data_IF_558883256588
#
_entry.id   IF_558883256588
#
_cell.length_a   1.000
_cell.length_b   1.000
_cell.length_c   1.000
_cell.angle_alpha   90.00
_cell.angle_beta   90.00
_cell.angle_gamma   90.00
#
_symmetry.space_group_name_H-M   'P 1'
#
loop_
_entity.id
_entity.type
_entity.pdbx_description
1 polymer ?
#
# COMPACT_ATOMS: atom_id res chain seq x y z
N UNK A 1 -71.42 36.11 19.32
CA UNK A 1 -70.17 36.93 19.29
C UNK A 1 -68.60 35.98 19.45
N UNK A 2 -68.91 35.80 20.92
CA UNK A 2 -67.69 35.12 21.51
C UNK A 2 -67.58 33.74 21.10
N UNK A 3 -68.22 32.88 20.93
CA UNK A 3 -68.01 31.69 19.77
C UNK A 3 -67.29 31.54 18.86
N UNK A 4 -67.38 32.98 17.79
CA UNK A 4 -67.04 32.75 16.56
C UNK A 4 -65.67 33.22 16.39
N UNK A 5 -65.39 34.43 17.63
CA UNK A 5 -63.83 34.82 18.41
C UNK A 5 -63.26 34.34 18.86
N UNK A 6 -63.41 32.94 19.80
CA UNK A 6 -62.93 31.68 20.01
C UNK A 6 -63.10 30.68 18.90
N UNK A 7 -63.45 30.48 17.88
CA UNK A 7 -62.47 29.76 16.26
C UNK A 7 -61.90 30.51 15.66
N UNK A 8 -62.06 31.58 15.47
CA UNK A 8 -61.21 32.53 15.03
C UNK A 8 -59.56 32.36 15.35
N UNK A 9 -59.70 32.45 16.81
CA UNK A 9 -58.19 32.57 17.78
C UNK A 9 -58.10 31.13 17.78
N UNK A 10 -58.23 30.08 17.27
CA UNK A 10 -58.25 28.80 17.50
C UNK A 10 -57.80 28.33 16.02
N UNK A 11 -58.16 28.89 14.67
CA UNK A 11 -57.87 28.61 13.56
C UNK A 11 -56.12 29.44 13.49
N UNK A 12 -56.35 31.06 14.23
CA UNK A 12 -55.00 31.07 14.03
C UNK A 12 -54.26 30.86 14.73
N UNK A 13 -54.33 30.35 15.87
CA UNK A 13 -53.43 29.71 16.60
C UNK A 13 -52.58 28.04 16.18
N UNK A 14 -53.79 26.86 15.20
CA UNK A 14 -53.24 26.63 14.75
C UNK A 14 -52.27 26.51 13.59
N UNK A 15 -52.27 27.95 12.77
CA UNK A 15 -52.26 27.96 11.75
C UNK A 15 -50.24 28.74 12.27
N UNK A 16 -50.54 29.30 13.12
CA UNK A 16 -49.32 29.45 13.43
C UNK A 16 -48.15 28.26 14.34
N UNK A 17 -48.95 27.74 14.80
CA UNK A 17 -48.22 26.25 15.42
C UNK A 17 -47.54 25.60 14.10
N UNK A 18 -48.56 25.54 12.99
CA UNK A 18 -48.05 25.23 11.18
C UNK A 18 -46.90 25.77 11.08
N UNK A 19 -46.94 27.08 11.01
CA UNK A 19 -46.09 27.87 10.80
C UNK A 19 -44.46 27.72 11.19
N UNK A 20 -44.73 27.42 12.48
CA UNK A 20 -43.68 26.85 13.58
C UNK A 20 -42.86 25.87 13.65
N UNK A 21 -43.66 24.72 12.85
CA UNK A 21 -43.48 23.55 12.74
C UNK A 21 -42.45 23.00 11.24
N UNK A 22 -43.23 24.08 10.57
CA UNK A 22 -42.23 24.24 8.97
C UNK A 22 -41.18 25.29 9.38
N UNK A 23 -41.24 25.85 9.87
CA UNK A 23 -39.42 26.74 9.83
C UNK A 23 -38.54 26.05 10.62
N UNK A 24 -38.80 24.82 11.58
CA UNK A 24 -38.06 24.00 12.21
C UNK A 24 -37.92 23.07 11.58
N UNK A 25 -38.39 22.52 10.55
CA UNK A 25 -38.02 21.64 10.08
C UNK A 25 -37.19 21.99 8.26
N UNK A 26 -37.21 23.24 8.09
CA UNK A 26 -36.62 24.02 7.45
C UNK A 26 -35.12 24.33 8.04
N UNK A 27 -34.81 24.79 8.93
CA UNK A 27 -33.69 24.97 10.05
C UNK A 27 -33.38 24.01 10.13
N UNK A 28 -33.82 22.59 10.58
CA UNK A 28 -33.15 21.33 10.64
C UNK A 28 -32.49 21.03 9.20
N UNK A 29 -33.38 20.51 8.30
CA UNK A 29 -32.54 20.76 6.83
C UNK A 29 -31.48 21.26 6.42
N UNK A 30 -31.49 22.98 6.70
CA UNK A 30 -30.81 23.63 6.45
C UNK A 30 -28.98 23.31 7.39
N UNK A 31 -29.16 22.99 8.51
CA UNK A 31 -28.51 22.46 9.33
C UNK A 31 -27.50 21.23 9.05
N UNK A 32 -28.37 20.51 8.36
CA UNK A 32 -28.09 19.00 8.31
C UNK A 32 -27.37 19.47 6.80
N UNK A 33 -27.79 20.37 5.61
CA UNK A 33 -27.00 19.94 4.75
C UNK A 33 -25.54 20.83 4.61
N UNK A 34 -25.65 22.31 5.82
CA UNK A 34 -24.72 22.77 6.28
C UNK A 34 -23.62 21.94 6.49
N UNK A 35 -23.78 20.53 7.85
CA UNK A 35 -22.74 19.82 7.89
C UNK A 35 -22.39 19.00 6.78
N UNK A 36 -23.16 18.67 6.14
CA UNK A 36 -23.01 17.89 4.67
C UNK A 36 -21.39 18.34 4.06
N UNK A 37 -22.15 19.79 3.85
CA UNK A 37 -21.03 20.88 2.83
C UNK A 37 -19.86 21.11 3.84
N UNK A 38 -19.86 21.27 5.29
CA UNK A 38 -18.69 21.45 5.67
C UNK A 38 -18.23 20.04 5.47
N UNK A 39 -18.28 19.00 6.03
CA UNK A 39 -17.27 17.29 5.78
C UNK A 39 -16.80 17.39 4.26
N UNK A 40 -18.02 17.71 3.16
CA UNK A 40 -17.28 17.94 2.14
C UNK A 40 -16.19 18.70 1.77
N UNK A 41 -16.02 20.07 2.34
CA UNK A 41 -15.11 20.82 1.65
C UNK A 41 -13.91 20.39 2.92
N UNK A 42 -14.13 19.73 4.13
CA UNK A 42 -12.82 19.67 4.40
C UNK A 42 -12.28 18.58 4.07
N UNK A 43 -12.90 17.28 2.99
CA UNK A 43 -12.27 16.25 2.65
C UNK A 43 -11.79 16.75 1.53
N UNK A 44 -11.93 17.73 0.80
CA UNK A 44 -11.62 18.72 -0.44
C UNK A 44 -10.30 19.33 -0.46
N UNK A 45 -10.20 19.70 0.91
CA UNK A 45 -8.91 20.60 1.90
C UNK A 45 -7.78 19.71 2.30
N UNK A 46 -8.47 18.20 2.32
CA UNK A 46 -7.61 17.70 3.02
C UNK A 46 -6.89 17.05 1.71
N UNK A 47 -7.69 16.19 0.74
CA UNK A 47 -6.70 16.08 -0.51
C UNK A 47 -6.20 17.02 -1.29
N UNK A 48 -6.83 18.34 -1.07
CA UNK A 48 -5.87 18.89 -1.30
C UNK A 48 -4.32 19.45 -1.03
N UNK A 49 -4.14 19.44 0.00
CA UNK A 49 -3.31 19.17 0.36
C UNK A 49 -2.24 18.29 0.68
N UNK A 50 -2.78 17.00 0.97
CA UNK A 50 -1.91 16.08 0.35
C UNK A 50 -1.69 15.85 -0.82
N UNK A 51 -2.49 16.06 -2.14
CA UNK A 51 -1.76 16.31 -3.66
C UNK A 51 -0.56 17.50 -3.38
N UNK A 52 -0.96 18.51 -2.87
CA UNK A 52 0.19 19.54 -2.71
C UNK A 52 1.99 18.88 -1.96
N UNK A 53 1.34 17.96 -0.81
CA UNK A 53 2.90 17.60 -0.46
C UNK A 53 3.24 16.36 -1.12
N UNK A 54 2.39 15.79 -2.21
CA UNK A 54 2.60 14.57 -2.38
C UNK A 54 3.47 15.38 -3.96
N UNK A 55 3.06 16.19 -4.47
CA UNK A 55 4.06 17.15 -5.44
C UNK A 55 5.02 17.44 -5.22
N UNK A 56 5.13 18.12 -4.08
CA UNK A 56 6.59 18.56 -3.19
C UNK A 56 7.34 17.52 -3.34
N UNK A 57 7.10 16.22 -2.61
CA UNK A 57 7.56 15.19 -2.21
C UNK A 57 8.08 14.64 -3.45
N UNK A 58 7.72 14.37 -4.27
CA UNK A 58 7.88 13.85 -5.73
C UNK A 58 9.29 15.09 -6.53
N UNK A 59 8.56 15.73 -5.80
CA UNK A 59 9.96 16.81 -6.73
C UNK A 59 11.06 16.65 -6.25
N UNK A 60 11.42 16.47 -4.78
CA UNK A 60 12.64 16.16 -4.29
C UNK A 60 12.95 14.66 -4.24
N UNK A 61 12.49 13.42 -4.30
CA UNK A 61 12.77 12.20 -4.39
C UNK A 61 12.74 12.19 -6.22
N UNK A 62 12.42 12.67 -7.00
CA UNK A 62 13.15 12.96 -8.30
C UNK A 62 14.71 13.32 -8.63
N UNK A 63 14.33 14.58 -8.05
CA UNK A 63 16.28 15.32 -7.56
C UNK A 63 17.13 14.91 -7.33
N UNK A 64 17.21 14.16 -6.68
CA UNK A 64 18.51 13.14 -5.49
C UNK A 64 18.78 12.12 -6.40
N UNK A 65 18.63 11.58 -7.28
CA UNK A 65 18.62 10.05 -8.14
C UNK A 65 19.30 10.89 -9.29
N UNK A 66 18.14 11.98 -10.39
CA UNK A 66 19.02 12.69 -11.30
C UNK A 66 19.80 13.62 -10.92
N UNK A 67 20.31 14.15 -9.66
CA UNK A 67 21.48 14.69 -9.48
C UNK A 67 22.91 13.78 -9.25
N UNK A 68 22.17 12.54 -8.85
CA UNK A 68 23.34 11.76 -8.24
C UNK A 68 24.03 11.37 -10.35
N UNK A 69 22.64 10.73 -10.68
CA UNK A 69 23.06 9.59 -12.33
C UNK A 69 23.95 11.19 -12.79
N UNK A 70 23.30 12.44 -12.97
CA UNK A 70 24.24 13.61 -13.72
C UNK A 70 25.76 13.70 -13.43
N UNK A 71 25.66 14.15 -12.21
CA UNK A 71 27.30 14.26 -11.47
C UNK A 71 28.36 12.96 -11.32
N UNK A 72 27.71 11.34 -11.10
CA UNK A 72 29.21 10.68 -11.47
C UNK A 72 28.66 10.15 -13.09
N UNK A 73 27.76 10.37 -13.83
CA UNK A 73 27.92 10.77 -15.52
C UNK A 73 29.14 11.71 -15.91
N UNK A 74 29.25 12.76 -15.04
CA UNK A 74 30.32 13.54 -15.46
C UNK A 74 31.63 13.14 -15.20
N UNK A 75 31.99 12.18 -13.72
CA UNK A 75 33.31 11.90 -13.45
C UNK A 75 33.42 11.03 -14.33
N UNK A 76 32.37 10.18 -14.66
CA UNK A 76 32.63 8.84 -15.56
C UNK A 76 33.46 9.35 -16.91
N UNK A 77 33.44 9.94 -17.44
CA UNK A 77 34.13 10.70 -18.26
C UNK A 77 35.46 11.09 -18.39
N UNK A 78 36.00 11.89 -17.27
CA UNK A 78 37.09 12.41 -16.87
C UNK A 78 38.28 11.08 -16.75
N UNK A 79 39.56 12.04 -18.16
CA UNK A 79 40.46 10.94 -17.90
C UNK A 79 41.12 10.19 -17.02
N UNK A 80 41.50 11.21 -15.51
CA UNK A 80 41.84 10.43 -14.47
C UNK A 80 41.71 9.45 -13.78
N UNK A 81 39.75 9.20 -14.04
CA UNK A 81 38.60 8.38 -13.77
C UNK A 81 39.92 7.06 -13.46
N UNK A 82 40.01 5.98 -12.46
CA UNK A 82 40.54 4.67 -12.65
C UNK A 82 39.29 3.79 -13.07
N UNK A 83 39.91 2.54 -13.51
CA UNK A 83 38.97 1.39 -13.79
C UNK A 83 38.28 1.17 -13.12
N UNK A 84 38.35 0.80 -11.37
CA UNK A 84 37.41 0.85 -10.15
C UNK A 84 36.48 1.53 -9.78
N UNK A 85 37.23 3.13 -9.99
CA UNK A 85 36.08 4.10 -9.78
C UNK A 85 34.96 4.02 -10.82
N UNK A 86 35.64 3.73 -12.13
CA UNK A 86 34.52 4.01 -13.12
C UNK A 86 33.53 2.82 -13.15
N UNK A 87 33.91 1.78 -12.37
CA UNK A 87 32.98 0.51 -12.06
C UNK A 87 31.70 1.08 -10.66
N UNK A 88 32.60 1.90 -9.82
CA UNK A 88 31.59 2.61 -8.81
C UNK A 88 30.72 3.05 -9.22
N UNK A 89 30.76 4.47 -10.01
CA UNK A 89 30.32 5.30 -10.87
C UNK A 89 29.57 4.67 -11.71
N UNK A 90 29.54 3.61 -12.35
CA UNK A 90 28.76 2.92 -12.57
C UNK A 90 27.56 2.21 -12.23
N UNK A 91 27.81 1.67 -10.85
CA UNK A 91 27.03 0.92 -10.15
C UNK A 91 26.05 2.17 -9.09
N UNK A 92 26.74 3.26 -9.53
CA UNK A 92 25.55 4.44 -8.56
C UNK A 92 24.65 4.88 -9.25
N UNK A 93 25.31 5.21 -10.74
CA UNK A 93 24.02 5.52 -12.03
C UNK A 93 23.35 4.55 -11.98
N UNK A 94 23.74 3.06 -12.38
CA UNK A 94 22.67 2.09 -12.45
C UNK A 94 21.10 1.66 -11.16
N UNK A 95 21.92 1.82 -10.25
CA UNK A 95 21.08 1.92 -8.72
C UNK A 95 20.23 3.27 -8.84
N UNK A 96 20.91 4.46 -8.96
CA UNK A 96 19.85 5.39 -9.10
C UNK A 96 18.93 5.63 -10.32
N UNK A 97 19.39 4.92 -11.38
CA UNK A 97 18.63 4.85 -12.57
C UNK A 97 16.72 3.59 -12.14
N UNK A 98 17.56 2.76 -11.52
CA UNK A 98 16.51 1.73 -11.00
C UNK A 98 15.39 2.32 -10.14
N UNK A 99 15.92 3.23 -9.35
CA UNK A 99 15.22 4.07 -7.96
C UNK A 99 14.30 4.96 -9.14
N UNK A 100 14.56 6.03 -10.18
CA UNK A 100 13.70 6.56 -10.86
C UNK A 100 12.74 6.00 -11.72
N UNK A 101 13.13 4.76 -12.18
CA UNK A 101 12.15 4.14 -12.78
C UNK A 101 11.61 3.16 -11.75
N UNK A 102 11.19 2.90 -10.53
CA UNK A 102 10.45 2.59 -9.51
C UNK A 102 9.33 3.64 -9.23
N UNK A 103 10.21 5.13 -9.07
CA UNK A 103 9.27 6.20 -8.46
C UNK A 103 8.04 6.39 -9.83
N UNK A 104 8.65 6.02 -11.05
CA UNK A 104 7.87 6.49 -12.16
C UNK A 104 6.57 5.67 -12.35
N UNK A 105 6.84 4.17 -11.69
CA UNK A 105 6.15 3.15 -11.62
C UNK A 105 4.78 3.63 -10.73
N UNK A 106 5.81 3.95 -9.61
CA UNK A 106 4.75 4.04 -8.25
C UNK A 106 3.54 5.01 -8.79
N UNK A 107 4.25 6.10 -9.17
CA UNK A 107 3.22 7.31 -9.69
C UNK A 107 2.04 6.86 -10.46
N UNK A 108 2.94 6.49 -11.94
CA UNK A 108 1.62 5.75 -13.09
C UNK A 108 1.16 4.64 -12.63
N UNK A 109 1.20 3.90 -11.26
CA UNK A 109 0.36 3.23 -10.30
C UNK A 109 -0.62 3.82 -10.02
N UNK A 110 -0.25 4.87 -8.74
CA UNK A 110 -1.12 5.57 -8.28
C UNK A 110 -2.25 6.25 -9.02
N UNK A 111 -1.83 6.87 -10.52
CA UNK A 111 -2.52 8.10 -11.27
C UNK A 111 -3.66 6.69 -11.38
N UNK A 112 -3.36 5.79 -12.08
CA UNK A 112 -4.52 4.32 -12.90
C UNK A 112 -5.20 3.89 -12.07
N UNK A 113 -4.55 3.98 -10.17
CA UNK A 113 -5.77 3.98 -9.14
C UNK A 113 -6.98 4.54 -9.07
N UNK A 114 -6.47 6.13 -9.69
CA UNK A 114 -7.27 7.00 -8.82
C UNK A 114 -8.21 7.36 -10.00
N UNK A 115 -8.01 7.36 -11.24
CA UNK A 115 -8.73 6.97 -12.39
C UNK A 115 -9.46 5.49 -12.70
N UNK A 116 -9.60 4.75 -11.72
CA UNK A 116 -10.03 3.49 -11.51
C UNK A 116 -9.63 2.33 -12.70
N UNK A 117 -8.38 2.90 -14.02
CA UNK A 117 -8.03 1.86 -14.64
C UNK A 117 -6.91 1.26 -14.39
N UNK A 118 -7.09 0.77 -12.97
CA UNK A 118 -5.82 -0.10 -13.08
C UNK A 118 -6.35 -1.63 -13.34
N UNK A 119 -5.42 -2.11 -14.78
CA UNK A 119 -5.87 -3.77 -15.20
C UNK A 119 -5.18 -4.24 -14.22
N UNK A 120 -5.69 -5.35 -13.96
CA UNK A 120 -5.11 -6.60 -13.39
C UNK A 120 -5.29 -7.99 -14.40
N UNK A 121 -4.25 -8.12 -14.90
CA UNK A 121 -4.22 -9.76 -15.49
C UNK A 121 -4.14 -10.92 -14.92
N UNK A 122 -5.47 -11.19 -14.14
CA UNK A 122 -5.61 -12.43 -13.20
C UNK A 122 -5.85 -13.45 -13.83
N UNK A 123 -4.70 -14.50 -13.06
CA UNK A 123 -4.48 -15.50 -13.85
C UNK A 123 -4.28 -16.73 -12.61
N UNK A 124 -4.80 -17.97 -12.60
CA UNK A 124 -4.10 -18.98 -12.16
C UNK A 124 -2.47 -19.18 -12.16
N UNK A 125 -2.49 -19.06 -10.76
CA UNK A 125 -0.74 -19.37 -10.51
C UNK A 125 -0.07 -19.90 -9.36
N UNK A 126 0.78 -21.06 -9.69
CA UNK A 126 0.99 -21.86 -8.32
C UNK A 126 2.03 -21.09 -7.36
N UNK A 127 1.60 -20.93 -6.27
CA UNK A 127 2.18 -19.81 -5.17
C UNK A 127 3.30 -19.75 -4.92
N UNK A 128 3.79 -21.31 -5.06
CA UNK A 128 5.34 -21.63 -4.88
C UNK A 128 6.08 -21.01 -5.94
N UNK A 129 5.72 -20.82 -7.19
CA UNK A 129 6.59 -20.49 -8.52
C UNK A 129 6.74 -18.99 -8.32
N UNK A 130 5.68 -18.20 -8.05
CA UNK A 130 5.30 -17.03 -7.26
C UNK A 130 6.02 -16.45 -6.45
N UNK A 131 6.38 -17.18 -4.88
CA UNK A 131 7.21 -16.81 -3.81
C UNK A 131 8.58 -16.97 -4.72
N UNK A 132 9.32 -18.26 -5.41
CA UNK A 132 10.25 -18.06 -5.64
C UNK A 132 11.04 -17.01 -6.51
N UNK A 133 9.76 -16.77 -7.67
CA UNK A 133 10.43 -15.39 -8.84
C UNK A 133 10.22 -13.99 -7.82
N UNK A 134 9.39 -13.77 -6.85
CA UNK A 134 9.62 -12.65 -5.94
C UNK A 134 11.04 -12.79 -5.05
N UNK A 135 11.66 -13.96 -4.29
CA UNK A 135 12.58 -13.80 -4.05
C UNK A 135 14.19 -13.90 -4.65
N UNK A 136 13.70 -14.37 -6.18
CA UNK A 136 15.01 -14.29 -6.99
C UNK A 136 15.37 -12.61 -7.40
N UNK A 137 13.98 -11.75 -7.26
CA UNK A 137 13.88 -10.46 -7.82
C UNK A 137 14.47 -9.87 -6.76
N UNK A 138 14.28 -10.19 -5.86
CA UNK A 138 14.96 -9.49 -4.46
C UNK A 138 16.73 -9.72 -3.82
N UNK A 139 17.08 -10.92 -4.30
CA UNK A 139 18.41 -11.63 -4.02
C UNK A 139 19.39 -10.87 -4.37
N UNK A 140 19.28 -10.07 -5.29
CA UNK A 140 20.71 -8.74 -5.29
C UNK A 140 20.42 -7.44 -4.51
N UNK A 141 19.50 -7.45 -4.45
CA UNK A 141 19.65 -6.17 -3.64
C UNK A 141 19.36 -6.45 -2.14
N UNK A 142 19.54 -7.36 -1.89
CA UNK A 142 19.73 -7.48 -0.47
C UNK A 142 21.30 -7.39 0.35
N UNK A 143 21.17 -6.23 1.05
CA UNK A 143 22.92 -6.35 1.99
C UNK A 143 23.61 -7.56 2.12
N UNK A 144 24.58 -7.52 1.30
CA UNK A 144 25.74 -8.44 2.83
C UNK A 144 25.30 -8.50 4.16
N UNK A 145 24.98 -10.27 4.19
CA UNK A 145 25.06 -10.20 5.64
C UNK A 145 23.55 -10.40 6.23
N UNK A 146 22.87 -9.90 5.60
CA UNK A 146 21.16 -10.18 5.13
C UNK A 146 20.68 -11.71 4.94
N UNK A 147 20.49 -12.65 5.57
CA UNK A 147 19.69 -14.31 5.44
C UNK A 147 18.59 -14.22 4.93
N UNK A 148 17.91 -14.44 3.68
CA UNK A 148 17.45 -14.59 3.10
C UNK A 148 16.75 -16.12 3.13
N UNK A 149 15.43 -16.14 3.62
CA UNK A 149 14.97 -17.95 4.21
C UNK A 149 13.11 -17.92 3.61
N UNK A 150 13.26 -18.80 3.34
CA UNK A 150 11.86 -19.65 2.46
C UNK A 150 11.39 -21.07 2.97
N UNK A 151 9.98 -20.56 3.74
CA UNK A 151 9.21 -21.68 4.43
C UNK A 151 8.23 -21.96 4.33
N UNK A 152 7.90 -22.58 2.64
CA UNK A 152 6.82 -22.76 1.79
C UNK A 152 5.75 -23.95 2.61
N UNK A 153 4.76 -24.26 2.52
CA UNK A 153 3.70 -24.79 2.86
C UNK A 153 3.96 -26.18 2.20
N UNK A 154 3.94 -27.83 2.14
CA UNK A 154 3.96 -28.83 1.70
C UNK A 154 3.02 -29.10 0.69
N UNK A 155 1.70 -28.54 0.55
CA UNK A 155 0.82 -28.57 -0.31
C UNK A 155 0.98 -27.97 -1.40
N UNK A 156 0.21 -28.22 -2.76
CA UNK A 156 0.32 -27.14 -4.02
C UNK A 156 -0.86 -26.30 -4.24
N UNK A 157 -0.41 -25.04 -3.69
CA UNK A 157 -1.58 -23.96 -3.53
C UNK A 157 -1.46 -23.06 -5.09
N UNK A 158 -2.70 -22.95 -5.46
CA UNK A 158 -2.98 -22.05 -6.84
C UNK A 158 -3.76 -20.93 -6.38
N UNK A 159 -3.39 -19.54 -6.36
CA UNK A 159 -3.84 -18.71 -6.33
C UNK A 159 -4.40 -17.72 -7.38
N UNK A 160 -5.45 -17.70 -7.41
CA UNK A 160 -5.86 -16.66 -8.72
C UNK A 160 -5.51 -14.66 -8.65
N UNK A 161 -4.30 -14.67 -9.07
CA UNK A 161 -3.74 -13.49 -9.10
C UNK A 161 -3.28 -12.61 -10.14
N UNK A 162 -2.66 -11.51 -10.30
CA UNK A 162 -1.60 -10.67 -11.48
C UNK A 162 -0.63 -11.16 -10.96
N UNK A 163 0.50 -12.39 -10.90
CA UNK A 163 1.81 -12.42 -10.55
C UNK A 163 2.81 -11.35 -10.75
N UNK A 164 2.57 -10.19 -11.19
CA UNK A 164 3.77 -8.96 -11.15
C UNK A 164 3.00 -8.20 -10.12
N UNK A 165 1.88 -7.69 -9.69
CA UNK A 165 1.27 -7.25 -8.55
C UNK A 165 1.37 -8.22 -6.98
N UNK A 166 1.68 -9.43 -7.46
CA UNK A 166 1.88 -10.34 -6.52
C UNK A 166 3.42 -10.28 -5.55
N UNK A 167 4.50 -10.19 -6.89
CA UNK A 167 5.22 -10.02 -6.70
C UNK A 167 5.94 -8.79 -6.03
N UNK A 168 5.18 -7.56 -6.48
CA UNK A 168 5.61 -6.07 -6.15
C UNK A 168 4.95 -5.97 -4.56
N UNK A 169 3.67 -6.89 -4.09
CA UNK A 169 3.67 -6.85 -2.50
C UNK A 169 4.93 -8.00 -1.93
N UNK A 170 5.50 -8.57 -2.21
CA UNK A 170 6.35 -9.54 -1.71
C UNK A 170 7.60 -8.78 -1.43
N UNK A 171 7.99 -8.05 -2.93
CA UNK A 171 9.08 -7.30 -2.55
C UNK A 171 9.11 -6.15 -1.71
N UNK A 172 8.06 -4.85 -1.80
CA UNK A 172 8.29 -3.98 -0.96
C UNK A 172 8.03 -4.35 0.85
N UNK A 173 7.86 -5.30 1.05
CA UNK A 173 8.00 -5.66 2.36
C UNK A 173 9.33 -6.02 2.56
N UNK A 174 10.54 -6.48 1.54
CA UNK A 174 11.64 -6.79 2.20
C UNK A 174 12.97 -5.43 1.92
N UNK A 175 12.16 -4.42 1.98
CA UNK A 175 13.00 -2.94 1.56
C UNK A 175 13.72 -3.10 2.58
N UNK A 176 13.25 -3.00 4.08
CA UNK A 176 13.29 -2.23 4.90
C UNK A 176 14.24 -2.62 6.40
N UNK A 177 14.85 -4.12 5.89
CA UNK A 177 15.80 -5.03 6.53
C UNK A 177 17.14 -4.67 6.08
N UNK A 178 18.28 -3.94 6.59
CA UNK A 178 19.35 -3.75 6.64
C UNK A 178 20.58 -5.23 7.34
N UNK A 179 20.10 -5.81 8.29
CA UNK A 179 21.11 -6.65 9.08
C UNK A 179 19.96 -7.94 9.44
N UNK A 180 20.09 -8.98 9.59
CA UNK A 180 19.21 -10.22 10.16
C UNK A 180 18.94 -10.86 9.05
N UNK A 181 17.86 -11.17 8.89
CA UNK A 181 17.01 -12.29 8.17
C UNK A 181 15.85 -11.79 7.94
N UNK A 182 15.46 -12.20 6.85
CA UNK A 182 14.00 -11.85 5.82
C UNK A 182 13.35 -13.29 5.48
N UNK A 183 12.61 -13.78 6.02
CA UNK A 183 11.57 -15.35 5.68
C UNK A 183 10.25 -14.68 4.81
N UNK A 184 10.34 -15.45 3.88
CA UNK A 184 8.82 -15.32 3.15
C UNK A 184 8.78 -16.75 3.99
N UNK A 185 7.23 -16.54 4.18
CA UNK A 185 6.68 -18.06 3.95
C UNK A 185 4.79 -18.19 4.34
N UNK A 186 4.86 -19.03 3.68
CA UNK A 186 3.23 -19.44 3.52
C UNK A 186 2.52 -20.66 3.95
N UNK A 187 1.24 -20.62 4.54
CA UNK A 187 0.65 -21.90 5.01
C UNK A 187 -1.04 -21.72 4.38
N UNK A 188 -1.47 -22.86 4.58
CA UNK A 188 -3.01 -22.23 4.40
C UNK A 188 -3.67 -22.19 5.69
N UNK A 189 -4.90 -21.61 5.33
CA UNK A 189 -5.82 -21.17 7.11
C UNK A 189 -6.68 -22.46 6.96
N UNK A 190 -7.40 -22.55 8.35
CA UNK A 190 -7.60 -23.89 9.00
C UNK A 190 -9.15 -24.24 8.20
N UNK A 191 -10.08 -22.91 7.54
CA UNK A 191 -10.72 -23.69 6.18
C UNK A 191 -10.61 -23.82 5.08
N UNK A 192 -8.97 -24.05 4.64
CA UNK A 192 -8.57 -24.41 3.78
C UNK A 192 -8.71 -23.53 2.01
N UNK A 193 -9.12 -22.68 2.46
CA UNK A 193 -10.04 -21.98 1.29
C UNK A 193 -9.15 -20.33 0.97
N UNK A 194 -7.91 -20.16 2.03
CA UNK A 194 -7.36 -18.61 1.73
C UNK A 194 -5.71 -19.47 2.25
N UNK A 195 -5.25 -19.20 1.99
CA UNK A 195 -3.65 -19.02 2.11
C UNK A 195 -3.07 -17.39 2.97
N UNK A 196 -1.89 -17.54 4.03
CA UNK A 196 -1.68 -17.08 4.64
C UNK A 196 0.04 -16.92 4.35
N UNK A 197 0.36 -15.53 3.34
CA UNK A 197 1.18 -15.64 3.08
C UNK A 197 2.07 -14.17 4.14
N UNK A 198 3.31 -14.70 4.69
CA UNK A 198 3.76 -13.55 5.64
C UNK A 198 5.24 -13.89 4.99
N UNK A 199 5.70 -12.47 4.98
CA UNK A 199 7.09 -11.51 4.95
C UNK A 199 7.87 -10.96 6.31
N UNK A 200 8.29 -11.83 7.21
CA UNK A 200 8.82 -11.36 8.52
C UNK A 200 10.08 -11.40 8.06
N UNK A 201 11.07 -10.06 8.99
CA UNK A 201 11.87 -9.65 9.26
C UNK A 201 12.59 -9.25 10.98
N UNK A 202 13.69 -9.67 10.87
CA UNK A 202 14.24 -8.94 12.01
C UNK A 202 14.79 -7.49 12.15
N UNK A 203 14.61 -6.84 11.33
CA UNK A 203 14.67 -5.02 11.13
C UNK A 203 14.69 -4.35 12.50
N UNK A 204 13.84 -3.23 12.15
CA UNK A 204 13.92 -2.31 13.56
C UNK A 204 12.59 -2.22 14.21
N UNK A 205 11.41 -2.97 13.36
CA UNK A 205 10.36 -2.83 13.41
C UNK A 205 9.35 -1.53 12.92
N UNK A 206 8.30 -1.80 13.71
CA UNK A 206 7.24 -0.63 13.55
C UNK A 206 6.69 -0.35 15.03
N UNK A 207 6.92 1.05 14.81
CA UNK A 207 5.96 1.43 16.12
C UNK A 207 4.49 1.04 16.07
N UNK A 208 3.93 0.67 17.35
CA UNK A 208 2.49 0.66 17.73
C UNK A 208 1.66 2.02 16.81
N UNK A 209 2.15 3.02 17.32
CA UNK A 209 1.34 4.22 16.48
C UNK A 209 1.80 4.11 15.23
N UNK A 210 2.36 3.73 14.65
CA UNK A 210 2.72 4.09 12.88
C UNK A 210 2.03 2.61 12.24
N UNK A 211 1.86 1.70 13.35
CA UNK A 211 1.25 0.62 12.52
C UNK A 211 -0.34 0.75 11.86
N UNK A 212 -0.99 1.85 11.97
CA UNK A 212 -2.27 1.72 11.80
C UNK A 212 -2.33 3.15 10.53
N UNK A 213 -0.95 3.56 10.15
CA UNK A 213 -1.01 4.82 9.05
C UNK A 213 0.03 4.49 8.38
N UNK A 214 1.18 3.55 8.42
CA UNK A 214 2.07 2.75 7.34
C UNK A 214 1.69 2.61 6.10
N UNK A 215 0.35 2.00 6.30
CA UNK A 215 -0.64 2.38 4.77
C UNK A 215 -0.99 3.00 3.79
N UNK A 216 -0.98 4.42 4.40
CA UNK A 216 -1.71 5.72 4.07
C UNK A 216 -0.84 6.27 2.95
N UNK A 217 -0.96 6.40 2.36
CA UNK A 217 -0.23 7.30 0.72
C UNK A 217 0.83 8.20 1.56
N UNK A 218 1.93 8.22 1.50
CA UNK A 218 3.01 9.01 1.55
C UNK A 218 3.59 9.04 3.43
N UNK A 219 2.88 8.15 3.82
CA UNK A 219 3.49 8.10 5.12
C UNK A 219 5.06 6.97 4.80
N UNK A 220 5.96 7.63 6.01
CA UNK A 220 7.51 7.09 5.71
C UNK A 220 7.49 6.63 7.25
N UNK A 221 8.52 5.55 7.37
CA UNK A 221 9.27 5.27 8.85
C UNK A 221 10.11 6.06 8.86
N UNK A 222 10.90 6.48 8.13
CA UNK A 222 12.29 6.70 8.30
C UNK A 222 12.06 8.45 7.26
N UNK A 223 12.63 9.32 7.09
CA UNK A 223 12.09 10.77 6.19
C UNK A 223 13.35 10.45 5.46
N UNK A 224 14.25 10.09 5.83
CA UNK A 224 15.72 9.81 5.69
C UNK A 224 15.91 8.79 4.42
N UNK A 225 14.96 7.73 4.59
CA UNK A 225 15.25 6.55 3.42
C UNK A 225 14.74 7.00 2.15
N UNK A 226 15.26 6.66 1.13
CA UNK A 226 14.69 6.97 -0.70
C UNK A 226 13.53 6.39 -0.72
N UNK A 227 12.08 7.25 -1.22
CA UNK A 227 11.15 6.31 -1.64
C UNK A 227 9.91 7.68 -0.84
N UNK A 228 8.59 7.63 -2.03
CA UNK A 228 7.56 8.73 -1.92
C UNK A 228 6.47 7.80 -0.38
N UNK A 229 6.67 6.71 -0.10
CA UNK A 229 5.43 6.80 0.54
C UNK A 229 4.39 5.68 0.01
N UNK A 230 4.78 5.67 -1.20
CA UNK A 230 3.63 4.66 -1.99
C UNK A 230 3.46 3.14 -1.92
N UNK A 231 4.15 3.15 -1.74
CA UNK A 231 4.66 1.51 -1.76
C UNK A 231 3.91 0.36 -1.35
N UNK A 232 3.67 1.00 0.17
CA UNK A 232 2.43 -0.04 1.00
C UNK A 232 1.22 -0.03 0.57
N UNK A 233 0.98 1.59 0.34
CA UNK A 233 -0.46 1.86 0.31
C UNK A 233 -0.87 1.32 -1.10
N UNK A 234 -0.38 1.27 -2.30
CA UNK A 234 0.21 0.33 -3.32
C UNK A 234 -0.73 -1.19 -3.01
N UNK A 235 0.24 -1.96 -2.36
CA UNK A 235 0.27 -3.13 -1.47
C UNK A 235 -1.28 -3.39 -1.23
N UNK A 236 -1.44 -2.84 -0.32
CA UNK A 236 -3.08 -2.62 0.51
C UNK A 236 -4.07 -2.24 -0.75
N UNK A 237 -4.15 -1.68 -1.23
CA UNK A 237 -4.87 -1.82 -2.35
C UNK A 237 -4.97 -3.04 -3.40
N UNK A 238 -3.95 -3.28 -3.96
CA UNK A 238 -3.58 -4.94 -4.59
C UNK A 238 -4.54 -5.71 -4.08
N UNK A 239 -4.27 -5.70 -2.94
CA UNK A 239 -4.59 -6.69 -1.89
C UNK A 239 -6.21 -6.49 -1.51
N UNK A 240 -6.62 -5.56 -1.55
CA UNK A 240 -8.11 -5.28 -1.56
C UNK A 240 -9.01 -5.93 -3.02
N UNK A 241 -7.82 -5.65 -3.93
CA UNK A 241 -8.77 -5.82 -5.38
C UNK A 241 -8.19 -7.44 -6.02
N UNK A 242 -7.63 -8.10 -5.21
CA UNK A 242 -7.30 -9.46 -5.10
C UNK A 242 -8.71 -10.29 -4.02
N UNK A 243 -9.27 -9.64 -3.27
CA UNK A 243 -10.33 -9.79 -2.54
C UNK A 243 -9.62 -10.48 -1.47
N UNK A 244 -8.44 -9.86 -1.21
CA UNK A 244 -7.43 -10.41 -0.19
C UNK A 244 -7.58 -9.18 1.10
N UNK A 245 -6.93 -9.51 2.12
CA UNK A 245 -6.84 -8.73 3.03
C UNK A 245 -4.89 -8.46 3.33
N UNK A 246 -4.53 -7.36 3.81
CA UNK A 246 -2.86 -7.11 3.93
C UNK A 246 -2.80 -6.23 5.21
N UNK A 247 -2.21 -6.87 6.09
CA UNK A 247 -1.77 -6.28 7.49
C UNK A 247 -0.88 -6.58 8.43
N UNK A 248 -0.08 -5.83 9.68
CA UNK A 248 0.85 -6.13 10.51
C UNK A 248 0.42 -7.16 11.62
N UNK A 249 1.25 -7.78 11.34
CA UNK A 249 0.96 -8.81 12.88
C UNK A 249 1.73 -8.32 13.95
N UNK A 250 0.98 -7.54 14.68
CA UNK A 250 1.38 -6.76 15.80
C UNK A 250 1.60 -7.35 16.69
N UNK A 251 1.87 -8.82 16.95
CA UNK A 251 1.85 -9.70 17.79
C UNK A 251 3.68 -10.33 17.89
N UNK A 252 3.81 -9.92 16.64
CA UNK A 252 5.33 -10.30 16.45
C UNK A 252 6.49 -9.06 16.58
N UNK A 253 7.22 -8.98 17.32
CA UNK A 253 8.15 -8.28 18.36
C UNK A 253 9.33 -7.79 17.92
N UNK A 254 10.26 -8.77 17.34
CA UNK A 254 11.35 -8.86 17.50
C UNK A 254 12.10 -8.18 15.59
N UNK A 255 11.08 -7.87 15.21
CA UNK A 255 10.84 -6.78 13.73
C UNK A 255 9.61 -6.76 13.51
N UNK A 256 9.50 -6.62 12.01
CA UNK A 256 8.53 -6.50 11.29
C UNK A 256 7.59 -7.84 10.71
N UNK A 257 6.45 -8.31 10.67
CA UNK A 257 5.62 -9.16 9.81
C UNK A 257 4.66 -8.74 9.40
N UNK A 258 4.49 -8.51 7.80
CA UNK A 258 3.88 -8.28 6.79
C UNK A 258 3.04 -9.39 6.21
N UNK A 259 1.33 -9.70 6.60
CA UNK A 259 0.40 -11.11 6.35
C UNK A 259 0.00 -10.32 5.06
N UNK A 260 -0.37 -11.10 4.13
CA UNK A 260 -0.88 -10.93 3.15
C UNK A 260 -2.23 -12.57 3.31
N UNK A 261 -2.87 -12.29 3.69
CA UNK A 261 -4.38 -13.31 3.10
C UNK A 261 -4.87 -13.36 2.05
N UNK A 262 -4.94 -14.66 0.86
CA UNK A 262 -5.86 -14.18 -0.32
C UNK A 262 -6.24 -15.38 -0.36
N UNK A 263 -7.44 -15.88 -0.65
CA UNK A 263 -8.40 -16.82 -1.49
C UNK A 263 -7.44 -17.82 -2.59
N UNK A 264 -7.56 -19.34 -2.36
CA UNK A 264 -6.70 -20.01 -2.83
C UNK A 264 -7.65 -21.76 -3.21
N UNK A 265 -6.70 -22.40 -3.92
CA UNK A 265 -7.59 -23.80 -4.03
C UNK A 265 -6.34 -24.50 -4.40
N UNK A 266 -6.51 -25.65 -3.57
CA UNK A 266 -5.15 -26.70 -3.53
C UNK A 266 -5.79 -27.58 -4.96
N UNK A 267 -4.46 -27.37 -5.93
CA UNK A 267 -4.33 -28.06 -6.84
C UNK A 267 -4.13 -29.92 -6.42
N UNK A 268 -4.49 -30.56 -6.44
CA UNK A 268 -4.72 -31.94 -6.45
C UNK A 268 -4.29 -33.15 -7.30
N UNK A 269 -4.04 -32.88 -8.33
CA UNK A 269 -3.89 -32.96 -9.72
C UNK A 269 -2.13 -33.14 -9.87
N UNK A 270 -1.11 -32.20 -8.64
CA UNK A 270 0.14 -31.87 -8.49
C UNK A 270 0.47 -32.61 -7.43
N UNK A 271 -0.23 -32.61 -6.23
CA UNK A 271 0.12 -33.27 -5.66
C UNK A 271 0.69 -35.08 -5.57
N UNK A 272 1.63 -35.57 -5.80
CA UNK A 272 1.96 -36.99 -5.46
C UNK A 272 2.77 -37.13 -3.90
N UNK A 273 1.82 -36.85 -2.51
CA UNK A 273 2.19 -37.44 -1.35
C UNK A 273 3.80 -38.60 -1.58
N UNK A 274 4.30 -38.12 -0.54
CA UNK A 274 5.75 -38.98 -0.32
C UNK A 274 4.97 -40.33 -0.46
N UNK A 275 5.36 -41.34 -0.82
CA UNK A 275 4.87 -42.91 -0.42
C UNK A 275 5.64 -43.19 0.43
N UNK A 276 5.04 -43.56 1.82
CA UNK A 276 5.46 -43.86 2.92
C UNK A 276 6.00 -45.91 2.50
N UNK A 277 7.62 -45.29 2.95
CA UNK A 277 8.16 -46.34 2.27
C UNK A 277 8.62 -47.22 4.24
#
# INVERSE_FOLDING_TARGET
VLLILLYVLFLYYRHLRSLKNQLQREKELLLESQRQLIKEKTRAEEASLMKSAFLANMSHEVRTPLNAIVGFSGLLVEPSTDEEERKEYSSIIRNNTDLMLNLVNDVLDLSRMEIGDLHFDIKDHLLLVCCQMALESVRHRIPDGVKLTFSPAGEPIVVHVDNLRLQQLLTNAAKFTEKGEINLSFQLEPDRKKVRIAVTDTGAGIPLEKQATIFNRFEKLDDYKPGVGLGLSICLLIAERLDGALFIDSSYTDGARFVLILSCEIDSSIYNPPIEV
#
